data_IF_960509798454
#
_entry.id   IF_960509798454
#
_cell.length_a   1.000
_cell.length_b   1.000
_cell.length_c   1.000
_cell.angle_alpha   90.00
_cell.angle_beta   90.00
_cell.angle_gamma   90.00
#
_symmetry.space_group_name_H-M   'P 1'
#
loop_
_entity.id
_entity.type
_entity.pdbx_description
1 polymer ?
#
# COMPACT_ATOMS: atom_id res chain seq x y z
N UNK A 1 65.64 31.48 0.40
CA UNK A 1 63.91 31.28 -0.30
C UNK A 1 63.36 30.68 0.40
N UNK A 2 61.90 31.01 1.03
CA UNK A 2 61.43 30.33 1.67
C UNK A 2 60.24 29.88 0.82
N UNK A 3 59.83 28.19 0.27
CA UNK A 3 59.14 27.98 -0.42
C UNK A 3 57.93 27.18 0.66
N UNK A 4 56.71 28.16 0.68
CA UNK A 4 55.52 27.85 1.20
C UNK A 4 54.41 26.89 0.74
N UNK A 5 54.64 25.40 1.20
CA UNK A 5 53.87 24.41 0.98
C UNK A 5 52.49 24.66 0.95
N UNK A 6 51.62 25.02 0.31
CA UNK A 6 50.23 24.80 0.86
C UNK A 6 49.53 23.72 0.75
N UNK A 7 49.30 23.23 2.21
CA UNK A 7 48.27 21.91 2.31
C UNK A 7 47.01 22.23 2.47
N UNK A 8 46.31 21.62 1.23
CA UNK A 8 44.82 21.79 1.01
C UNK A 8 44.32 20.39 1.64
N UNK A 9 43.14 20.40 2.80
CA UNK A 9 42.66 20.00 3.47
C UNK A 9 41.83 18.81 2.67
N UNK A 10 41.56 17.97 2.03
CA UNK A 10 40.52 17.65 1.46
C UNK A 10 39.71 16.99 2.49
N UNK A 11 39.00 17.35 2.91
CA UNK A 11 37.47 16.99 3.97
C UNK A 11 36.39 15.80 3.09
N UNK A 12 37.08 14.20 2.89
CA UNK A 12 35.88 13.62 2.42
C UNK A 12 34.49 13.73 3.44
N UNK A 13 33.37 14.14 2.87
CA UNK A 13 32.23 13.59 3.22
C UNK A 13 32.11 12.34 3.43
N UNK A 14 31.87 11.59 4.30
CA UNK A 14 30.97 9.97 4.34
C UNK A 14 29.91 10.48 4.48
N UNK A 15 28.98 10.11 3.36
CA UNK A 15 27.61 10.24 3.28
C UNK A 15 27.40 8.31 3.91
N UNK A 16 26.83 8.29 5.49
CA UNK A 16 26.48 7.22 5.90
C UNK A 16 24.82 7.20 5.67
N UNK A 17 24.61 6.02 4.75
CA UNK A 17 23.59 5.53 4.27
C UNK A 17 23.36 4.61 5.59
N UNK A 18 22.35 5.33 5.87
CA UNK A 18 21.34 4.26 7.12
C UNK A 18 20.50 3.48 7.05
N UNK A 19 20.66 2.18 6.85
CA UNK A 19 19.29 1.20 6.37
C UNK A 19 17.85 1.68 7.15
N UNK A 20 16.98 1.50 6.73
CA UNK A 20 15.73 2.10 7.22
C UNK A 20 15.39 1.21 7.86
N UNK A 21 14.54 1.07 9.21
CA UNK A 21 14.15 -0.02 9.81
C UNK A 21 13.13 -0.93 9.02
N UNK A 22 13.23 -1.82 8.85
CA UNK A 22 12.25 -2.60 8.49
C UNK A 22 11.01 -3.03 8.99
N UNK A 23 10.01 -2.81 8.88
CA UNK A 23 8.76 -3.27 9.20
C UNK A 23 8.03 -4.12 8.85
N UNK A 24 7.28 -5.21 9.37
CA UNK A 24 6.49 -6.58 8.25
C UNK A 24 5.16 -5.85 9.25
N UNK A 25 4.29 -6.30 7.95
CA UNK A 25 2.90 -6.11 8.10
C UNK A 25 2.11 -7.22 9.37
N UNK A 26 0.99 -6.61 9.82
CA UNK A 26 0.34 -7.68 10.26
C UNK A 26 -0.60 -7.64 10.35
N UNK A 27 -1.61 -9.13 10.03
CA UNK A 27 -3.23 -9.26 10.03
C UNK A 27 -4.10 -8.42 11.22
N UNK A 28 -3.25 -9.05 12.72
CA UNK A 28 -3.87 -8.79 13.80
C UNK A 28 -3.55 -6.94 13.68
N UNK A 29 -4.93 -6.12 14.02
CA UNK A 29 -4.72 -5.36 13.73
C UNK A 29 -4.53 -4.32 12.82
N UNK A 30 -4.59 -4.86 12.07
CA UNK A 30 -4.93 -4.06 10.22
C UNK A 30 -6.22 -4.13 9.87
N UNK A 31 -6.30 -3.73 8.80
CA UNK A 31 -7.60 -3.28 7.90
C UNK A 31 -7.11 -3.57 6.53
N UNK A 32 -7.42 -4.15 5.50
CA UNK A 32 -7.72 -3.83 4.24
C UNK A 32 -9.20 -3.61 3.47
N UNK A 33 -9.83 -2.84 3.86
CA UNK A 33 -11.49 -2.39 3.62
C UNK A 33 -11.42 -2.01 2.21
N UNK A 34 -12.87 -2.35 1.57
CA UNK A 34 -13.55 -1.70 0.55
C UNK A 34 -14.83 -1.89 0.73
N UNK A 35 -15.71 -0.42 -0.02
CA UNK A 35 -17.00 -0.15 -0.45
C UNK A 35 -16.88 -0.11 -1.80
N UNK A 36 -18.12 -1.08 -1.82
CA UNK A 36 -18.72 -0.81 -3.71
C UNK A 36 -20.54 -0.58 -3.36
N UNK A 37 -20.64 0.30 -4.53
CA UNK A 37 -22.48 0.20 -4.48
C UNK A 37 -22.89 -0.67 -5.73
N UNK A 38 -23.66 -1.58 -4.98
CA UNK A 38 -24.68 -2.38 -6.30
C UNK A 38 -26.32 -1.81 -6.01
N UNK A 39 -26.65 -2.09 -7.02
CA UNK A 39 -27.74 -1.04 -6.97
C UNK A 39 -27.95 0.33 -6.42
N UNK A 40 -27.34 0.61 -5.75
CA UNK A 40 -27.19 1.76 -4.98
C UNK A 40 -27.00 1.49 -3.23
N UNK A 41 -26.94 0.86 -3.02
CA UNK A 41 -26.42 -0.15 -1.57
C UNK A 41 -25.06 -0.05 -1.80
N UNK A 42 -24.54 0.31 -0.95
CA UNK A 42 -23.04 -0.02 -0.10
C UNK A 42 -22.92 -1.08 0.22
N UNK A 43 -21.80 -1.77 -0.36
CA UNK A 43 -21.95 -3.44 0.31
C UNK A 43 -20.11 -3.24 0.41
N UNK A 44 -20.01 -3.59 2.15
CA UNK A 44 -18.32 -3.58 2.30
C UNK A 44 -18.07 -5.25 2.06
N UNK A 45 -16.63 -5.05 2.33
CA UNK A 45 -15.41 -6.15 2.74
C UNK A 45 -14.11 -5.97 2.56
N UNK A 46 -13.41 -7.05 3.12
CA UNK A 46 -12.05 -6.72 3.72
C UNK A 46 -11.39 -7.93 2.67
N UNK A 47 -9.85 -7.57 3.05
CA UNK A 47 -8.72 -8.39 3.10
C UNK A 47 -8.17 -8.85 3.90
N UNK A 48 -7.77 -9.85 4.09
CA UNK A 48 -6.31 -10.66 4.85
C UNK A 48 -5.00 -11.23 4.17
N UNK A 49 -4.43 -11.68 5.51
CA UNK A 49 -3.21 -12.65 4.89
C UNK A 49 -2.06 -11.18 3.91
N UNK A 50 -1.90 -10.23 5.11
CA UNK A 50 -0.74 -9.48 4.70
C UNK A 50 0.31 -10.63 4.72
N UNK A 51 1.53 -9.71 3.95
CA UNK A 51 2.56 -10.29 3.88
C UNK A 51 3.53 -8.96 3.17
N UNK A 52 4.85 -8.79 2.93
CA UNK A 52 5.75 -8.17 2.48
C UNK A 52 6.52 -7.05 3.52
N UNK A 53 6.78 -6.06 3.40
CA UNK A 53 7.32 -5.31 4.17
C UNK A 53 7.20 -3.60 4.42
N UNK A 54 7.69 -3.16 4.93
CA UNK A 54 7.71 -1.33 5.15
C UNK A 54 8.91 -1.30 5.58
N UNK A 55 9.80 -0.40 4.75
CA UNK A 55 10.99 0.34 4.87
C UNK A 55 10.34 1.72 5.58
N UNK A 56 10.58 2.13 6.72
CA UNK A 56 9.99 3.83 6.84
C UNK A 56 10.90 4.19 8.34
N UNK A 57 11.30 5.50 8.03
CA UNK A 57 12.12 6.24 8.70
C UNK A 57 11.00 7.43 8.82
N UNK A 58 10.27 8.02 9.73
CA UNK A 58 9.94 9.62 9.59
C UNK A 58 10.74 10.89 9.78
N UNK A 59 12.58 10.41 10.37
CA UNK A 59 13.43 11.80 9.42
C UNK A 59 13.68 11.31 8.41
N UNK A 60 13.55 10.55 7.42
CA UNK A 60 14.24 9.85 5.98
C UNK A 60 13.03 9.72 5.20
N UNK A 61 12.29 9.74 5.04
CA UNK A 61 11.10 9.16 4.11
C UNK A 61 11.15 9.64 2.89
N UNK A 62 12.40 10.08 1.94
CA UNK A 62 12.58 9.76 0.63
C UNK A 62 13.33 8.31 0.65
N UNK A 63 13.78 7.97 1.24
CA UNK A 63 14.41 6.29 1.45
C UNK A 63 13.43 5.26 1.73
N UNK A 64 12.03 5.60 1.99
CA UNK A 64 11.02 4.63 2.39
C UNK A 64 10.84 3.76 1.25
N UNK A 65 10.30 2.76 1.27
CA UNK A 65 9.90 1.49 0.84
C UNK A 65 8.59 0.96 0.90
N UNK A 66 7.54 1.09 0.48
CA UNK A 66 6.45 0.18 0.92
C UNK A 66 6.18 -1.63 -0.12
N UNK A 67 6.35 -2.29 -0.19
CA UNK A 67 5.89 -3.53 -0.49
C UNK A 67 5.11 -4.84 -0.04
N UNK A 68 3.76 -4.30 -0.37
CA UNK A 68 2.76 -5.32 0.69
C UNK A 68 1.63 -5.95 0.13
N UNK A 69 1.44 -6.93 -0.29
CA UNK A 69 0.80 -7.86 -0.72
C UNK A 69 -0.76 -8.77 0.57
N UNK A 70 -1.96 -8.22 -0.03
CA UNK A 70 -2.96 -8.98 0.63
C UNK A 70 -3.02 -10.08 -0.27
N UNK A 71 -3.97 -11.24 0.41
CA UNK A 71 -4.09 -12.45 -0.42
C UNK A 71 -5.84 -12.47 -0.70
N UNK A 72 -6.19 -12.39 -2.16
CA UNK A 72 -7.27 -12.12 -2.76
C UNK A 72 -7.92 -13.71 -2.29
N UNK A 73 -7.91 -14.80 -2.13
CA UNK A 73 -8.75 -15.26 -1.63
C UNK A 73 -9.35 -15.36 -0.28
N UNK A 74 -9.12 -14.80 0.97
CA UNK A 74 -9.56 -14.07 1.94
C UNK A 74 -10.42 -13.06 2.10
N UNK A 75 -10.80 -12.88 0.43
CA UNK A 75 -11.75 -12.01 0.51
C UNK A 75 -13.71 -11.86 1.28
N UNK A 76 -13.97 -10.93 2.37
CA UNK A 76 -14.84 -11.48 2.67
C UNK A 76 -15.79 -10.40 2.67
N UNK A 77 -17.32 -10.45 2.82
CA UNK A 77 -18.06 -9.61 2.26
C UNK A 77 -19.19 -9.87 3.61
N UNK A 78 -19.13 -10.53 4.60
CA UNK A 78 -20.01 -11.36 5.19
C UNK A 78 -21.32 -12.26 4.74
N UNK A 79 -20.97 -12.62 3.63
CA UNK A 79 -22.03 -13.36 2.56
C UNK A 79 -21.10 -14.24 1.61
N UNK A 80 -21.03 -15.67 2.42
CA UNK A 80 -19.96 -16.78 1.92
C UNK A 80 -20.44 -17.18 0.28
N UNK A 81 -21.96 -17.16 -0.16
CA UNK A 81 -21.93 -17.13 -1.76
C UNK A 81 -21.37 -16.13 -2.41
N UNK A 82 -21.67 -15.46 -1.90
CA UNK A 82 -20.95 -13.65 -2.37
C UNK A 82 -19.57 -13.95 -2.89
N UNK A 83 -18.76 -14.65 -1.37
CA UNK A 83 -17.82 -14.78 -1.30
C UNK A 83 -16.97 -15.81 -2.02
N UNK A 84 -17.44 -16.72 -2.46
CA UNK A 84 -17.30 -17.91 -3.22
C UNK A 84 -17.22 -17.42 -4.34
N UNK A 85 -18.48 -16.79 -4.83
CA UNK A 85 -18.27 -16.19 -6.55
C UNK A 85 -17.04 -15.06 -6.72
N UNK A 86 -17.00 -14.32 -6.01
CA UNK A 86 -15.59 -12.84 -6.02
C UNK A 86 -14.47 -13.61 -5.96
N UNK A 87 -13.98 -14.82 -5.63
CA UNK A 87 -12.87 -15.86 -5.90
C UNK A 87 -12.97 -16.45 -7.67
N UNK A 88 -13.96 -16.61 -7.94
CA UNK A 88 -13.76 -16.81 -9.47
C UNK A 88 -13.55 -15.47 -10.47
N UNK A 89 -13.44 -16.61 -11.69
CA UNK A 89 -12.79 -15.62 -12.97
C UNK A 89 -12.86 -14.46 -13.35
N UNK A 90 -14.68 -14.59 -13.53
CA UNK A 90 -15.63 -13.33 -13.33
C UNK A 90 -14.75 -11.88 -12.78
N UNK A 91 -14.03 -11.86 -11.35
CA UNK A 91 -13.77 -11.26 -10.54
C UNK A 91 -12.34 -11.24 -9.87
N UNK A 92 -11.70 -11.51 -8.70
CA UNK A 92 -10.38 -11.59 -8.57
C UNK A 92 -9.69 -13.01 -8.99
N UNK A 93 -10.51 -14.34 -9.69
CA UNK A 93 -9.52 -14.92 -10.25
C UNK A 93 -8.56 -15.77 -9.62
N UNK A 94 -8.53 -15.88 -8.41
CA UNK A 94 -7.76 -16.55 -6.74
C UNK A 94 -6.86 -17.27 -7.37
N UNK A 95 -7.59 -18.55 -8.01
CA UNK A 95 -6.35 -19.86 -8.68
C UNK A 95 -5.26 -18.86 -9.28
N UNK A 96 -5.77 -18.16 -10.61
CA UNK A 96 -4.55 -17.76 -11.28
C UNK A 96 -3.61 -16.10 -10.81
N UNK A 97 -4.39 -15.42 -9.82
CA UNK A 97 -4.20 -13.95 -9.28
C UNK A 97 -4.48 -14.10 -7.82
N UNK A 98 -3.34 -15.16 -6.94
CA UNK A 98 -3.85 -14.62 -5.66
C UNK A 98 -3.39 -13.87 -4.84
N UNK A 99 -2.66 -12.79 -5.27
CA UNK A 99 -2.32 -11.53 -3.84
C UNK A 99 -2.92 -10.74 -5.01
N UNK A 100 -3.26 -9.65 -4.34
CA UNK A 100 -3.44 -7.89 -4.37
C UNK A 100 -2.12 -7.04 -4.07
N UNK A 101 -1.11 -6.88 -4.35
CA UNK A 101 0.08 -6.12 -4.36
C UNK A 101 0.19 -4.54 -4.62
N UNK A 102 1.01 -4.06 -3.61
CA UNK A 102 1.22 -2.52 -3.73
C UNK A 102 2.63 -2.51 -3.25
N UNK A 103 3.05 -1.41 -4.67
CA UNK A 103 4.71 -1.19 -4.29
C UNK A 103 4.81 0.46 -4.81
N UNK A 104 5.42 0.96 -3.62
CA UNK A 104 5.71 2.80 -4.09
C UNK A 104 7.24 2.60 -4.91
N UNK A 105 7.01 3.77 -5.52
CA UNK A 105 8.07 4.15 -6.59
C UNK A 105 8.50 5.68 -5.80
N UNK A 106 7.94 6.19 -5.25
CA UNK A 106 7.93 7.22 -3.98
C UNK A 106 7.06 7.46 -2.89
N UNK A 107 8.17 7.96 -1.95
CA UNK A 107 7.39 8.26 -0.69
C UNK A 107 7.70 9.65 -0.33
N UNK A 108 6.56 10.89 -0.04
CA UNK A 108 6.69 12.19 0.48
C UNK A 108 6.46 13.00 1.37
N UNK A 109 7.00 13.50 2.15
CA UNK A 109 6.26 14.51 3.08
C UNK A 109 4.94 15.05 2.94
N UNK A 110 3.96 15.00 3.61
CA UNK A 110 2.63 15.87 3.21
C UNK A 110 2.35 16.76 4.50
N UNK A 111 1.48 17.89 3.73
CA UNK A 111 1.63 19.12 4.54
C UNK A 111 1.12 19.18 6.02
N UNK A 112 0.34 18.29 6.71
CA UNK A 112 1.24 17.81 8.51
C UNK A 112 1.78 16.91 8.58
N UNK A 113 1.49 17.09 9.84
CA UNK A 113 2.72 16.13 10.95
C UNK A 113 2.31 14.67 10.53
N UNK A 114 2.74 14.14 10.65
CA UNK A 114 2.62 12.71 10.17
C UNK A 114 2.06 12.29 8.70
N UNK A 115 1.93 13.22 8.34
CA UNK A 115 1.11 12.69 6.76
C UNK A 115 2.39 12.53 5.31
N UNK A 116 2.08 12.06 4.81
CA UNK A 116 2.69 11.26 3.59
C UNK A 116 1.96 11.04 2.41
N UNK A 117 2.99 11.02 1.24
CA UNK A 117 1.88 10.79 0.24
C UNK A 117 2.88 10.11 -0.82
N UNK A 118 1.92 8.58 -0.66
CA UNK A 118 2.30 7.60 -1.71
C UNK A 118 1.98 7.55 -3.04
N UNK A 119 3.21 7.09 -3.69
CA UNK A 119 3.15 7.45 -5.21
C UNK A 119 3.76 5.86 -5.33
N UNK A 120 3.28 5.26 -6.36
CA UNK A 120 3.67 4.17 -6.82
C UNK A 120 2.47 3.16 -7.59
N UNK A 121 2.53 1.86 -7.53
CA UNK A 121 1.95 1.22 -8.29
C UNK A 121 1.07 -0.25 -7.25
N UNK A 122 -0.20 -0.31 -8.36
CA UNK A 122 -1.80 -1.45 -7.35
C UNK A 122 -1.17 -2.55 -8.66
N UNK A 123 -1.57 -3.59 -8.05
CA UNK A 123 -1.57 -4.38 -9.20
C UNK A 123 -2.54 -5.42 -8.46
N UNK A 124 -4.02 -5.86 -9.42
CA UNK A 124 -4.98 -6.63 -8.91
C UNK A 124 -5.72 -7.31 -10.53
N UNK A 125 -5.29 -8.71 -10.70
CA UNK A 125 -5.59 -9.89 -11.09
C UNK A 125 -5.10 -9.65 -12.26
N UNK A 126 -3.34 -9.44 -12.00
CA UNK A 126 -2.69 -9.06 -12.83
C UNK A 126 -2.18 -7.88 -13.75
N UNK A 127 -3.30 -7.20 -13.24
CA UNK A 127 -3.06 -5.72 -13.82
C UNK A 127 -2.56 -4.56 -13.10
N UNK A 128 -1.40 -4.18 -13.57
CA UNK A 128 -0.78 -3.04 -13.06
C UNK A 128 -1.26 -1.28 -13.13
N UNK A 129 -1.80 -0.91 -12.71
CA UNK A 129 -2.04 0.67 -11.99
C UNK A 129 -1.51 1.53 -11.49
N UNK A 130 -0.94 2.47 -11.93
CA UNK A 130 0.20 3.66 -11.00
C UNK A 130 -1.17 4.36 -9.96
N UNK A 131 -1.34 4.87 -8.66
CA UNK A 131 -1.66 4.81 -7.36
C UNK A 131 -1.10 5.87 -7.22
N UNK A 132 -1.13 7.20 -6.67
CA UNK A 132 -1.56 7.78 -5.57
C UNK A 132 -2.26 8.62 -4.75
N UNK A 133 -1.91 8.24 -4.16
CA UNK A 133 -3.12 8.83 -1.90
C UNK A 133 -2.24 9.12 -0.65
N UNK A 134 -2.77 10.01 -0.59
CA UNK A 134 -2.31 10.48 1.12
C UNK A 134 -2.69 9.63 1.91
N UNK A 135 -1.52 9.21 2.87
CA UNK A 135 -1.56 8.82 4.27
C UNK A 135 -1.14 9.01 5.68
N UNK A 136 -1.27 8.22 6.56
CA UNK A 136 -0.41 8.80 7.97
C UNK A 136 0.07 7.69 8.39
N UNK A 137 1.99 7.96 9.05
CA UNK A 137 2.00 6.92 9.60
C UNK A 137 2.33 7.59 11.52
N UNK A 138 1.25 6.75 11.79
CA UNK A 138 1.52 7.37 13.80
C UNK A 138 2.58 5.86 14.20
N UNK A 139 3.49 6.46 15.29
CA UNK A 139 3.82 5.14 16.12
C UNK A 139 3.12 4.88 16.76
N UNK A 140 3.31 2.97 16.51
CA UNK A 140 2.73 2.44 17.30
C UNK A 140 3.69 1.38 18.19
N UNK A 141 3.81 1.12 19.65
CA UNK A 141 5.07 0.52 20.03
C UNK A 141 6.04 0.53 19.52
N UNK A 142 6.73 -0.61 18.71
CA UNK A 142 8.16 -0.92 17.71
C UNK A 142 7.75 -0.04 16.32
N UNK A 143 6.61 -0.37 16.52
CA UNK A 143 6.18 0.14 14.60
C UNK A 143 5.18 0.96 14.33
N UNK A 144 4.31 1.06 13.39
CA UNK A 144 3.91 1.98 12.45
C UNK A 144 2.35 1.48 12.68
N UNK A 145 1.44 2.35 12.70
CA UNK A 145 0.00 2.41 12.11
C UNK A 145 -0.06 3.38 10.98
N UNK A 146 -0.07 2.48 9.44
CA UNK A 146 -0.25 3.27 8.28
C UNK A 146 -2.21 3.63 8.13
N UNK A 147 -2.46 5.04 8.23
CA UNK A 147 -4.09 4.93 7.66
C UNK A 147 -3.89 5.52 6.71
N UNK A 148 -4.35 5.29 5.33
CA UNK A 148 -4.52 5.89 3.64
C UNK A 148 -5.93 5.68 3.18
N UNK A 149 -6.81 6.62 2.61
CA UNK A 149 -7.90 5.94 2.06
C UNK A 149 -7.47 6.57 0.38
N UNK A 150 -7.79 5.96 -0.71
CA UNK A 150 -8.27 6.09 -2.25
C UNK A 150 -9.57 5.50 -2.45
N UNK A 151 -9.52 5.98 -3.63
CA UNK A 151 -11.11 5.50 -5.00
C UNK A 151 -9.87 4.80 -6.25
N UNK A 152 -9.93 3.48 -6.62
CA UNK A 152 -9.92 2.87 -8.25
C UNK A 152 -11.10 2.85 -8.38
N UNK A 153 -11.16 2.38 -9.83
CA UNK A 153 -12.19 1.68 -10.57
C UNK A 153 -11.99 0.12 -11.21
N UNK A 154 -12.18 -0.60 -9.87
CA UNK A 154 -12.48 -2.00 -10.60
C UNK A 154 -11.88 -2.66 -12.01
N UNK A 155 -12.88 -1.78 -12.75
CA UNK A 155 -12.47 -1.90 -14.28
C UNK A 155 -11.36 -1.84 -14.61
N UNK A 156 -10.39 -0.55 -14.41
CA UNK A 156 -8.97 -0.73 -14.64
C UNK A 156 -8.44 -1.97 -14.09
N UNK A 157 -8.71 -2.97 -13.67
CA UNK A 157 -8.43 -4.32 -13.19
C UNK A 157 -8.98 -5.55 -13.51
N UNK A 158 -10.31 -5.66 -14.57
CA UNK A 158 -10.63 -6.51 -15.04
C UNK A 158 -11.63 -7.11 -14.27
N UNK A 159 -12.08 -6.55 -12.67
CA UNK A 159 -12.58 -7.10 -12.26
C UNK A 159 -14.29 -7.05 -11.75
N UNK A 160 -15.44 -7.93 -12.48
CA UNK A 160 -16.64 -8.31 -12.53
C UNK A 160 -17.12 -7.72 -13.27
N UNK A 161 -16.54 -7.58 -14.79
CA UNK A 161 -16.99 -7.61 -16.11
C UNK A 161 -17.54 -5.78 -16.22
N UNK A 162 -18.86 -6.00 -17.27
CA UNK A 162 -19.67 -4.75 -17.64
C UNK A 162 -20.97 -4.82 -16.84
N UNK A 163 -21.13 -5.79 -15.80
CA UNK A 163 -22.68 -5.45 -14.82
C UNK A 163 -22.94 -4.49 -14.37
N UNK A 164 -24.29 -4.66 -15.07
CA UNK A 164 -24.83 -3.25 -14.93
C UNK A 164 -25.60 -2.18 -13.52
N UNK A 165 -25.93 -3.14 -12.59
CA UNK A 165 -26.14 -2.88 -11.21
C UNK A 165 -24.77 -2.44 -10.42
N UNK A 166 -23.73 -2.89 -10.81
CA UNK A 166 -22.48 -2.89 -9.50
C UNK A 166 -21.59 -1.64 -10.11
N UNK A 167 -21.12 -0.59 -9.53
CA UNK A 167 -20.88 0.69 -9.74
C UNK A 167 -18.87 0.05 -9.88
N UNK A 168 -18.37 1.30 -10.63
CA UNK A 168 -17.14 1.15 -11.40
C UNK A 168 -16.07 1.77 -10.04
N UNK A 169 -16.82 2.46 -9.46
CA UNK A 169 -15.72 3.29 -8.53
C UNK A 169 -15.71 2.22 -6.87
N UNK A 170 -14.30 2.15 -6.59
CA UNK A 170 -14.31 1.52 -4.99
C UNK A 170 -13.37 2.30 -4.42
N UNK A 171 -14.48 1.89 -3.24
CA UNK A 171 -13.36 3.22 -2.16
C UNK A 171 -12.63 1.94 -1.41
N UNK A 172 -11.73 2.45 -1.11
CA UNK A 172 -10.39 1.73 -0.15
C UNK A 172 -9.85 2.53 0.77
N UNK A 173 -9.91 1.29 2.17
CA UNK A 173 -9.54 2.31 3.18
C UNK A 173 -8.61 1.12 3.53
N UNK A 174 -7.41 1.81 4.36
CA UNK A 174 -6.55 0.40 4.79
C UNK A 174 -6.12 1.35 5.97
N UNK A 175 -5.61 0.29 7.45
CA UNK A 175 -5.06 0.26 8.04
C UNK A 175 -4.39 -0.63 8.60
N UNK A 176 -2.96 -0.37 8.46
CA UNK A 176 -1.68 -1.40 8.51
C UNK A 176 -0.99 -1.12 9.50
N UNK A 177 -0.93 -2.32 10.53
CA UNK A 177 0.20 -2.24 11.87
C UNK A 177 1.15 -3.07 10.98
N UNK A 178 2.39 -2.29 11.31
CA UNK A 178 3.82 -2.68 10.91
C UNK A 178 4.53 -2.74 11.86
N UNK A 179 5.58 -4.30 11.97
CA UNK A 179 6.00 -3.82 13.84
C UNK A 179 7.94 -4.74 12.96
#
# INVERSE_FOLDING_TARGET
MKNLLLSVAVSTLTNFVFAQPKLTPTDAGSKVHFVIKNFGISVGGDFTGLKGFIEFDAANVTAAVINVTADAATVNTDNNKRDEHLKKDDYFDVAKYPTIHIVSSKIEKGSSINAYLFSGNLTIKGVTKPLKFPFTATKSGTGYLFTGNFDISRRDFNVGGGTFPLSENVKVSLSILAK
#
